data_IF_689658227997
#
_entry.id   IF_689658227997
#
_cell.length_a   1.000
_cell.length_b   1.000
_cell.length_c   1.000
_cell.angle_alpha   90.00
_cell.angle_beta   90.00
_cell.angle_gamma   90.00
#
_symmetry.space_group_name_H-M   'P 1'
#
loop_
_entity.id
_entity.type
_entity.pdbx_description
1 polymer ?
#
# COMPACT_ATOMS: atom_id res chain seq x y z
N UNK A 1 13.41 7.85 -6.61
CA UNK A 1 12.52 7.15 -6.07
C UNK A 1 11.32 7.87 -5.22
N UNK A 2 11.42 9.20 -4.84
CA UNK A 2 9.81 9.53 -4.27
C UNK A 2 8.96 10.06 -6.23
N UNK A 3 9.32 9.76 -7.08
CA UNK A 3 8.14 9.36 -7.91
C UNK A 3 7.84 8.16 -7.96
N UNK A 4 8.37 6.93 -7.72
CA UNK A 4 8.30 5.68 -8.10
C UNK A 4 6.95 5.39 -6.72
N UNK A 5 7.28 5.83 -5.80
CA UNK A 5 6.74 5.47 -4.69
C UNK A 5 5.49 6.69 -4.76
N UNK A 6 5.21 7.60 -5.38
CA UNK A 6 4.19 8.52 -5.52
C UNK A 6 3.13 7.74 -6.94
N UNK A 7 4.13 7.49 -7.90
CA UNK A 7 3.06 6.71 -8.67
C UNK A 7 2.39 5.54 -8.37
N UNK A 8 2.70 4.66 -7.30
CA UNK A 8 2.82 3.50 -6.48
C UNK A 8 1.49 3.48 -5.94
N UNK A 9 1.77 4.96 -4.89
CA UNK A 9 0.77 4.70 -3.96
C UNK A 9 -0.68 5.57 -4.40
N UNK A 10 -0.40 6.36 -5.73
CA UNK A 10 -1.69 6.74 -6.74
C UNK A 10 -1.81 5.89 -7.31
N UNK A 11 -1.52 4.63 -7.52
CA UNK A 11 -2.24 4.19 -8.52
C UNK A 11 -3.01 2.83 -7.76
N UNK A 12 -2.50 2.53 -6.51
CA UNK A 12 -3.27 2.07 -5.25
C UNK A 12 -4.64 2.73 -4.98
N UNK A 13 -4.44 4.40 -4.45
CA UNK A 13 -5.81 4.93 -4.13
C UNK A 13 -6.26 5.19 -5.17
N UNK A 14 -6.14 4.77 -6.59
CA UNK A 14 -7.27 5.21 -7.11
C UNK A 14 -8.55 4.03 -7.53
N UNK A 15 -7.22 2.77 -7.52
CA UNK A 15 -8.53 1.52 -8.25
C UNK A 15 -8.58 0.43 -6.46
N UNK A 16 -7.49 0.39 -6.49
CA UNK A 16 -7.68 -0.35 -4.88
C UNK A 16 -8.55 -0.38 -3.88
N UNK A 17 -9.09 0.63 -3.28
CA UNK A 17 -9.85 1.26 -2.33
C UNK A 17 -11.15 0.95 -3.08
N UNK A 18 -11.69 1.00 -4.49
CA UNK A 18 -12.56 0.54 -5.01
C UNK A 18 -13.06 -1.04 -4.85
N UNK A 19 -11.88 -1.83 -5.23
CA UNK A 19 -12.28 -2.93 -5.96
C UNK A 19 -12.68 -4.14 -4.80
N UNK A 20 -13.19 -3.71 -3.19
CA UNK A 20 -13.73 -4.55 -2.35
C UNK A 20 -14.80 -4.35 -2.78
N UNK A 21 -15.44 -2.77 -3.04
CA UNK A 21 -16.85 -2.79 -3.69
C UNK A 21 -16.95 -3.21 -5.38
N UNK A 22 -16.13 -3.34 -6.30
CA UNK A 22 -16.32 -4.09 -7.26
C UNK A 22 -16.57 -5.68 -6.71
N UNK A 23 -15.55 -6.52 -6.10
CA UNK A 23 -16.06 -7.80 -6.19
C UNK A 23 -16.93 -8.36 -4.86
N UNK A 24 -17.51 -7.19 -4.39
CA UNK A 24 -18.75 -7.65 -3.45
C UNK A 24 -20.46 -7.40 -4.33
N UNK A 25 -20.30 -6.62 -5.54
CA UNK A 25 -21.00 -6.18 -6.26
C UNK A 25 -21.20 -7.64 -7.18
N UNK A 26 -20.19 -8.34 -7.68
CA UNK A 26 -20.08 -9.25 -8.95
C UNK A 26 -20.16 -10.26 -8.19
N UNK A 27 -19.34 -10.63 -6.97
CA UNK A 27 -19.29 -11.90 -6.32
C UNK A 27 -19.71 -12.58 -4.97
N UNK A 28 -20.54 -11.39 -4.61
CA UNK A 28 -20.87 -11.45 -3.04
C UNK A 28 -19.66 -11.20 -2.17
N UNK A 29 -19.96 -10.98 -0.69
CA UNK A 29 -19.50 -10.50 0.34
C UNK A 29 -18.76 -11.96 1.02
N UNK A 30 -19.48 -13.25 1.11
CA UNK A 30 -18.57 -14.27 1.40
C UNK A 30 -17.41 -14.57 0.54
N UNK A 31 -17.09 -14.32 -0.92
CA UNK A 31 -16.34 -14.88 -2.11
C UNK A 31 -15.18 -13.39 -1.93
N UNK A 32 -16.09 -12.05 -1.63
CA UNK A 32 -15.04 -10.83 -1.68
C UNK A 32 -13.94 -11.34 -0.13
N UNK A 33 -14.97 -11.51 0.89
CA UNK A 33 -12.90 -11.81 2.00
C UNK A 33 -12.45 -13.10 1.79
N UNK A 34 -13.21 -14.11 1.29
CA UNK A 34 -11.54 -15.21 0.60
C UNK A 34 -11.07 -14.27 -0.53
N UNK A 35 -11.08 -14.02 -1.67
CA UNK A 35 -10.39 -13.38 -2.04
C UNK A 35 -9.32 -11.95 -1.26
N UNK A 36 -9.64 -11.14 -0.64
CA UNK A 36 -8.99 -10.55 -0.09
C UNK A 36 -7.96 -11.32 1.24
N UNK A 37 -8.65 -12.09 1.59
CA UNK A 37 -7.46 -13.16 2.32
C UNK A 37 -6.12 -13.71 1.46
N UNK A 38 -6.75 -14.03 0.27
CA UNK A 38 -5.84 -14.45 -0.49
C UNK A 38 -4.67 -13.07 -0.94
N UNK A 39 -5.20 -12.23 -1.30
CA UNK A 39 -4.78 -11.21 -1.53
C UNK A 39 -3.86 -11.12 -0.50
N UNK A 40 -3.75 -10.92 0.81
CA UNK A 40 -3.34 -10.76 2.02
C UNK A 40 -2.14 -11.77 2.07
N UNK A 41 -2.31 -12.75 1.76
CA UNK A 41 -1.52 -14.04 1.69
C UNK A 41 -0.22 -13.67 0.32
N UNK A 42 -0.84 -13.54 -0.62
CA UNK A 42 0.50 -12.94 -1.83
C UNK A 42 1.08 -12.09 -1.44
N UNK A 43 0.82 -10.62 -0.97
CA UNK A 43 1.31 -9.39 -0.14
C UNK A 43 2.45 -9.97 0.71
N UNK A 44 2.27 -10.53 1.83
CA UNK A 44 3.22 -11.36 2.77
C UNK A 44 3.94 -12.57 2.02
N UNK A 45 3.95 -13.09 0.97
CA UNK A 45 4.60 -13.85 0.05
C UNK A 45 5.95 -13.22 -0.88
N UNK A 46 5.07 -11.56 -1.10
CA UNK A 46 5.87 -10.95 -2.22
C UNK A 46 7.07 -10.05 -1.49
N UNK A 47 6.37 -9.64 0.01
CA UNK A 47 7.26 -9.14 1.07
C UNK A 47 8.64 -9.82 1.37
N UNK A 48 8.49 -11.33 1.49
CA UNK A 48 9.59 -12.38 1.97
C UNK A 48 10.31 -12.71 0.91
N UNK A 49 10.03 -12.54 -0.37
CA UNK A 49 10.46 -12.94 -1.70
C UNK A 49 11.55 -11.53 -1.97
N UNK A 50 10.82 -10.53 -2.16
CA UNK A 50 11.07 -9.19 -1.75
C UNK A 50 12.71 -8.75 -1.33
N UNK A 51 12.55 -9.28 -0.06
CA UNK A 51 13.66 -9.29 1.23
C UNK A 51 14.84 -10.05 0.91
N UNK A 52 14.68 -10.95 0.29
CA UNK A 52 15.22 -12.35 0.36
C UNK A 52 16.34 -12.03 -1.37
N UNK A 53 15.48 -11.82 -2.39
CA UNK A 53 16.05 -11.27 -3.61
C UNK A 53 16.68 -10.11 -3.59
N UNK A 54 16.73 -9.25 -2.99
CA UNK A 54 16.92 -7.73 -2.84
C UNK A 54 18.10 -7.74 -2.44
N UNK A 55 18.60 -8.68 -1.27
CA UNK A 55 19.68 -8.60 -0.49
C UNK A 55 20.51 -9.55 -1.07
N UNK A 56 20.11 -10.00 -2.23
CA UNK A 56 21.30 -11.50 -3.07
C UNK A 56 21.28 -10.63 -4.65
N UNK A 57 20.69 -9.93 -5.22
CA UNK A 57 20.78 -9.84 -6.65
C UNK A 57 20.49 -8.47 -7.12
N UNK A 58 20.14 -7.11 -5.58
CA UNK A 58 20.06 -6.12 -5.83
C UNK A 58 18.93 -5.49 -5.42
N UNK A 59 18.77 -4.50 -5.54
CA UNK A 59 17.42 -3.86 -5.23
C UNK A 59 16.66 -3.58 -6.34
N UNK A 60 17.25 -3.07 -7.57
CA UNK A 60 17.11 -2.36 -8.92
C UNK A 60 16.28 -3.34 -9.51
N UNK A 61 16.87 -4.58 -9.56
CA UNK A 61 16.39 -6.08 -10.46
C UNK A 61 15.32 -6.27 -9.83
N UNK A 62 15.03 -6.00 -8.31
CA UNK A 62 13.76 -6.77 -8.37
C UNK A 62 12.68 -5.89 -8.11
N UNK A 63 12.73 -4.57 -8.30
CA UNK A 63 11.97 -3.35 -8.76
C UNK A 63 11.49 -3.29 -10.05
N UNK A 64 12.15 -3.69 -10.79
CA UNK A 64 12.45 -3.94 -12.29
C UNK A 64 11.10 -5.15 -12.32
N UNK A 65 11.68 -6.48 -12.16
CA UNK A 65 10.78 -7.82 -11.97
C UNK A 65 9.40 -7.28 -11.59
N UNK A 66 9.04 -6.44 -10.47
CA UNK A 66 7.69 -6.17 -9.55
C UNK A 66 7.14 -5.28 -10.54
N UNK A 67 7.58 -4.66 -11.83
CA UNK A 67 7.34 -3.18 -12.24
C UNK A 67 6.74 -4.28 -13.60
N UNK A 68 7.34 -4.94 -14.09
CA UNK A 68 7.36 -6.06 -14.92
C UNK A 68 6.24 -6.97 -14.39
N UNK A 69 5.82 -7.69 -13.68
CA UNK A 69 4.48 -7.82 -13.10
C UNK A 69 3.37 -7.30 -13.00
N UNK A 70 3.73 -5.83 -12.20
CA UNK A 70 2.83 -5.19 -12.24
C UNK A 70 1.92 -4.57 -13.92
N UNK A 71 2.66 -4.28 -15.03
CA UNK A 71 2.68 -4.25 -15.95
C UNK A 71 1.60 -5.90 -16.82
N UNK A 72 2.04 -6.77 -16.49
CA UNK A 72 1.00 -8.01 -16.99
C UNK A 72 -0.19 -7.89 -16.39
N UNK A 73 -0.27 -7.40 -14.87
CA UNK A 73 -1.27 -7.68 -13.97
C UNK A 73 -2.45 -6.51 -15.35
N UNK A 74 -1.88 -5.10 -15.06
CA UNK A 74 -2.45 -4.22 -15.28
C UNK A 74 -3.03 -4.24 -17.07
N UNK A 75 -2.68 -5.14 -17.92
CA UNK A 75 -2.70 -5.34 -19.17
C UNK A 75 -3.71 -6.92 -19.20
N UNK A 76 -3.95 -7.57 -18.50
CA UNK A 76 -4.80 -8.27 -18.11
C UNK A 76 -6.19 -7.62 -17.48
N UNK A 77 -6.19 -6.66 -16.49
CA UNK A 77 -7.29 -6.06 -15.90
C UNK A 77 -7.89 -5.19 -16.75
N UNK A 78 -7.12 -4.29 -17.66
CA UNK A 78 -8.08 -4.10 -19.35
C UNK A 78 -8.53 -4.93 -19.83
N UNK A 79 -8.33 -5.86 -20.29
CA UNK A 79 -8.18 -7.36 -21.14
C UNK A 79 -9.77 -7.88 -20.28
N UNK A 80 -10.10 -8.20 -18.96
CA UNK A 80 -11.17 -8.50 -18.00
C UNK A 80 -12.07 -8.07 -18.17
N UNK A 81 -11.67 -6.28 -18.37
CA UNK A 81 -13.21 -5.16 -18.39
C UNK A 81 -12.96 -4.57 -19.74
N UNK A 82 -13.06 -5.40 -20.66
CA UNK A 82 -13.75 -4.84 -22.37
C UNK A 82 -15.02 -4.37 -22.25
N UNK A 83 -15.64 -3.58 -22.79
CA UNK A 83 -16.82 -3.57 -23.06
C UNK A 83 -17.47 -4.69 -23.56
N UNK A 84 -18.75 -5.30 -22.83
CA UNK A 84 -19.78 -6.33 -23.41
C UNK A 84 -18.96 -7.61 -22.89
N UNK A 85 -17.96 -7.64 -21.97
CA UNK A 85 -16.73 -8.81 -21.34
C UNK A 85 -16.58 -8.23 -20.31
N UNK A 86 -16.88 -8.64 -19.07
CA UNK A 86 -16.58 -8.34 -17.69
C UNK A 86 -16.46 -9.79 -17.31
N UNK A 87 -15.34 -10.19 -16.50
CA UNK A 87 -14.76 -11.22 -16.31
C UNK A 87 -13.90 -10.91 -14.72
N UNK A 88 -14.77 -10.66 -13.54
CA UNK A 88 -14.59 -10.79 -12.01
C UNK A 88 -13.69 -11.43 -12.00
N UNK A 89 -13.10 -12.66 -12.18
CA UNK A 89 -12.36 -13.58 -11.50
C UNK A 89 -10.40 -13.43 -12.04
N UNK A 90 -10.86 -12.84 -13.50
CA UNK A 90 -9.61 -12.66 -14.11
C UNK A 90 -9.15 -11.64 -13.71
N UNK A 91 -10.37 -10.25 -13.66
CA UNK A 91 -9.76 -9.66 -12.93
C UNK A 91 -9.10 -9.46 -11.10
N UNK A 92 -9.96 -10.24 -10.64
CA UNK A 92 -9.26 -10.76 -9.18
C UNK A 92 -7.96 -11.08 -9.29
N UNK A 93 -7.11 -12.15 -10.48
CA UNK A 93 -6.12 -12.60 -10.70
C UNK A 93 -5.01 -11.50 -11.01
N UNK A 94 -5.52 -10.27 -11.94
CA UNK A 94 -5.06 -8.94 -12.21
C UNK A 94 -4.42 -8.42 -11.32
N UNK A 95 -5.37 -8.28 -10.13
CA UNK A 95 -4.91 -7.09 -9.40
C UNK A 95 -4.23 -7.66 -7.97
N UNK A 96 -4.39 -9.57 -8.09
CA UNK A 96 -3.30 -10.43 -7.50
C UNK A 96 -2.16 -9.80 -7.71
N UNK A 97 -1.87 -9.91 -9.39
CA UNK A 97 -0.51 -9.86 -9.83
C UNK A 97 0.12 -8.40 -9.76
N UNK A 98 -1.32 -7.13 -9.81
CA UNK A 98 -0.05 -5.22 -9.60
C UNK A 98 0.02 -5.86 -7.96
N UNK A 99 -1.07 -6.71 -6.71
CA UNK A 99 -0.19 -6.24 -5.73
C UNK A 99 0.83 -7.31 -5.32
N UNK A 100 1.44 -8.13 -5.76
CA UNK A 100 2.31 -8.68 -5.71
C UNK A 100 3.59 -7.75 -6.31
N UNK A 101 3.49 -7.32 -7.30
CA UNK A 101 4.30 -6.78 -8.47
C UNK A 101 4.73 -5.44 -7.30
N UNK A 102 3.71 -5.07 -6.77
CA UNK A 102 3.85 -3.86 -6.06
C UNK A 102 4.51 -4.12 -4.78
N UNK A 103 4.42 -4.54 -3.69
CA UNK A 103 5.30 -5.71 -2.82
C UNK A 103 6.95 -6.12 -3.19
N UNK A 104 7.13 -6.42 -4.29
CA UNK A 104 8.26 -6.53 -4.39
C UNK A 104 9.13 -5.04 -4.81
N UNK A 105 8.71 -3.99 -5.33
CA UNK A 105 8.74 -3.00 -5.45
C UNK A 105 9.00 -2.01 -4.59
N UNK A 106 8.06 -2.13 -3.42
CA UNK A 106 7.89 -1.00 -2.35
C UNK A 106 8.57 -1.71 -1.31
N UNK A 107 9.18 -3.35 -0.90
CA UNK A 107 10.29 -3.51 0.03
C UNK A 107 11.82 -3.28 -0.71
N UNK A 108 12.24 -3.94 -1.82
CA UNK A 108 13.09 -3.45 -2.22
C UNK A 108 13.84 -2.15 -2.33
N UNK A 109 12.46 -1.07 -2.42
CA UNK A 109 12.37 -0.18 -2.50
C UNK A 109 12.93 0.99 -1.38
N UNK A 110 12.60 0.42 -0.28
CA UNK A 110 12.32 0.47 1.15
C UNK A 110 13.85 0.58 1.60
N UNK A 111 14.36 -0.88 1.62
CA UNK A 111 15.66 -1.17 1.34
C UNK A 111 16.74 0.21 0.76
N UNK A 112 16.47 0.01 -0.85
CA UNK A 112 17.45 1.41 -1.46
C UNK A 112 17.08 2.63 -1.00
N UNK A 113 16.30 2.76 -0.01
CA UNK A 113 16.01 4.18 1.06
C UNK A 113 17.23 4.43 1.90
N UNK A 114 17.27 3.15 2.89
CA UNK A 114 17.95 3.04 3.19
C UNK A 114 19.91 2.73 3.03
N UNK A 115 19.71 2.21 2.16
CA UNK A 115 21.12 2.29 1.27
C UNK A 115 21.44 2.93 1.63
N UNK A 116 21.05 3.99 0.83
CA UNK A 116 20.94 5.97 -0.15
C UNK A 116 20.93 6.85 0.86
N UNK A 117 20.35 6.62 2.63
CA UNK A 117 20.74 7.56 3.25
C UNK A 117 21.84 7.37 4.05
N UNK A 118 22.44 8.46 4.74
CA UNK A 118 23.14 8.46 6.05
C UNK A 118 21.88 9.04 7.25
N UNK A 119 22.81 9.03 8.57
CA UNK A 119 21.81 8.81 9.85
C UNK A 119 21.62 10.41 9.58
N UNK A 120 22.09 11.49 9.45
CA UNK A 120 21.71 12.80 9.20
C UNK A 120 20.47 13.03 8.47
N UNK A 121 20.89 12.53 7.24
CA UNK A 121 19.04 12.72 6.07
C UNK A 121 18.18 12.17 5.98
N UNK A 122 18.35 10.73 6.85
CA UNK A 122 17.78 9.48 7.09
C UNK A 122 16.58 9.58 7.09
N UNK A 123 15.96 10.64 8.40
CA UNK A 123 14.92 11.11 9.11
C UNK A 123 13.96 12.10 7.92
N UNK A 124 15.00 12.67 7.14
CA UNK A 124 13.95 13.91 6.32
C UNK A 124 13.75 13.32 5.16
N UNK A 125 14.20 12.30 4.67
CA UNK A 125 14.51 11.20 3.58
C UNK A 125 12.61 10.38 3.34
N UNK A 126 12.68 9.64 4.87
CA UNK A 126 11.70 9.18 5.51
C UNK A 126 10.17 9.77 5.55
N UNK A 127 10.66 11.12 5.67
CA UNK A 127 9.02 12.19 5.77
C UNK A 127 9.03 12.41 4.80
N UNK A 128 9.81 13.00 3.51
CA UNK A 128 9.40 12.81 2.01
C UNK A 128 8.70 11.85 1.61
N UNK A 129 8.43 10.76 1.60
CA UNK A 129 8.72 9.33 1.13
C UNK A 129 6.98 9.52 2.04
N UNK A 130 7.43 9.75 3.18
CA UNK A 130 5.49 9.35 4.12
C UNK A 130 4.73 10.78 3.59
N UNK A 131 5.07 11.72 3.07
CA UNK A 131 4.34 12.91 2.62
C UNK A 131 4.00 12.46 0.84
N UNK A 132 5.26 12.03 -0.06
CA UNK A 132 4.30 11.23 -1.16
C UNK A 132 3.50 10.57 -1.50
N UNK A 133 3.51 9.71 -0.52
CA UNK A 133 2.75 8.62 -0.21
C UNK A 133 1.07 9.06 0.28
N UNK A 134 1.29 9.68 1.47
CA UNK A 134 -0.25 10.22 1.95
C UNK A 134 -0.99 11.33 0.05
N UNK A 135 -0.03 12.35 -0.15
CA UNK A 135 -0.67 13.14 -1.19
C UNK A 135 -1.10 12.44 -2.68
N UNK A 136 -0.06 11.42 -2.92
CA UNK A 136 -0.68 10.46 -3.70
C UNK A 136 -2.23 9.65 -3.62
N UNK A 137 -2.18 9.38 -2.65
CA UNK A 137 -3.52 8.50 -1.78
C UNK A 137 -4.25 8.99 -2.28
N UNK A 138 -4.22 10.61 -1.63
CA UNK A 138 -5.42 11.78 -2.01
C UNK A 138 -6.24 11.75 -3.15
N UNK A 139 -4.82 12.08 -4.16
CA UNK A 139 -5.08 12.04 -5.76
C UNK A 139 -5.74 11.10 -6.33
N UNK A 140 -5.21 10.08 -5.91
CA UNK A 140 -5.71 8.83 -6.69
C UNK A 140 -6.97 8.57 -5.95
N UNK A 141 -7.46 8.57 -4.56
CA UNK A 141 -8.75 8.22 -4.27
C UNK A 141 -10.16 9.29 -4.49
N UNK A 142 -9.56 10.67 -4.72
CA UNK A 142 -10.27 11.17 -5.42
C UNK A 142 -10.46 11.36 -6.86
N UNK A 143 -9.43 10.81 -7.54
CA UNK A 143 -9.46 10.16 -9.01
C UNK A 143 -10.43 8.93 -9.02
N UNK A 144 -10.33 8.16 -8.41
CA UNK A 144 -11.18 6.93 -8.22
C UNK A 144 -12.40 6.88 -7.98
N UNK A 145 -12.37 7.80 -7.15
CA UNK A 145 -13.85 8.00 -6.63
C UNK A 145 -15.46 8.90 -7.90
N UNK A 146 -14.02 9.67 -8.63
CA UNK A 146 -14.84 10.50 -9.59
C UNK A 146 -15.46 9.51 -11.20
N UNK A 147 -14.60 8.27 -11.07
CA UNK A 147 -14.52 7.66 -12.06
C UNK A 147 -15.04 6.52 -12.26
N UNK A 148 -14.83 5.98 -10.90
CA UNK A 148 -14.74 4.08 -10.54
C UNK A 148 -16.36 4.00 -11.39
N UNK A 149 -17.78 4.90 -10.85
CA UNK A 149 -18.67 4.22 -11.49
C UNK A 149 -18.87 4.75 -13.26
N UNK A 150 -18.67 5.40 -13.50
CA UNK A 150 -19.07 5.95 -14.84
C UNK A 150 -17.73 6.08 -15.89
N UNK A 151 -16.78 5.68 -15.62
CA UNK A 151 -15.43 5.13 -16.68
C UNK A 151 -14.63 4.11 -15.97
N UNK A 152 -15.00 3.33 -15.49
CA UNK A 152 -13.95 2.06 -14.84
C UNK A 152 -12.88 1.52 -15.73
N UNK A 153 -13.30 1.52 -16.96
CA UNK A 153 -11.93 0.93 -18.14
C UNK A 153 -11.27 2.69 -17.92
N UNK A 154 -11.14 3.72 -17.62
CA UNK A 154 -10.28 4.75 -17.62
C UNK A 154 -9.44 4.87 -16.61
N UNK A 155 -10.05 4.55 -15.24
CA UNK A 155 -9.00 4.09 -14.09
C UNK A 155 -8.59 2.71 -14.46
N UNK A 156 -8.55 2.06 -15.26
CA UNK A 156 -7.97 0.88 -15.72
C UNK A 156 -6.28 0.93 -16.65
N UNK A 157 -6.89 2.14 -17.65
CA UNK A 157 -5.93 2.81 -18.26
C UNK A 157 -4.92 3.78 -17.91
N UNK A 158 -5.56 4.31 -16.99
CA UNK A 158 -4.68 5.38 -16.14
C UNK A 158 -3.42 4.64 -14.75
N UNK A 159 -4.11 3.35 -14.29
CA UNK A 159 -3.61 2.42 -13.89
C UNK A 159 -2.42 2.05 -14.80
N UNK A 160 -2.66 1.49 -15.93
CA UNK A 160 -1.54 0.82 -16.98
C UNK A 160 -0.29 2.19 -16.94
N UNK A 161 -1.07 3.25 -17.46
CA UNK A 161 -0.02 4.79 -17.83
C UNK A 161 1.07 4.71 -16.56
N UNK A 162 0.47 4.85 -15.42
CA UNK A 162 1.37 4.90 -14.01
C UNK A 162 1.91 3.80 -13.92
N UNK A 163 1.88 2.43 -13.84
CA UNK A 163 3.05 1.27 -13.97
C UNK A 163 3.63 1.86 -15.00
N UNK A 164 3.66 1.92 -16.35
CA UNK A 164 4.28 2.21 -17.22
C UNK A 164 5.61 3.28 -17.26
N UNK A 165 5.00 4.10 -16.52
CA UNK A 165 5.96 5.44 -16.52
C UNK A 165 6.58 4.90 -14.92
N UNK A 166 6.04 4.06 -14.30
CA UNK A 166 7.13 3.34 -13.11
C UNK A 166 8.18 2.35 -13.48
N UNK A 167 7.32 1.68 -14.51
CA UNK A 167 8.57 0.64 -15.25
C UNK A 167 10.01 1.66 -15.84
N UNK A 168 9.56 2.75 -16.66
CA UNK A 168 10.84 3.22 -17.12
C UNK A 168 11.63 4.05 -16.04
N UNK A 169 10.81 4.71 -15.03
CA UNK A 169 11.28 5.38 -14.14
C UNK A 169 12.98 4.11 -13.31
N UNK A 170 11.85 2.80 -13.20
CA UNK A 170 12.86 1.72 -12.12
C UNK A 170 14.14 1.41 -13.42
N UNK A 171 13.95 1.43 -14.65
CA UNK A 171 14.46 0.62 -15.57
C UNK A 171 15.19 1.54 -15.98
N UNK A 172 15.40 2.80 -16.55
CA UNK A 172 16.44 3.70 -17.19
C UNK A 172 16.67 4.72 -16.23
N UNK A 173 16.10 5.52 -15.25
CA UNK A 173 16.89 6.61 -14.08
C UNK A 173 17.15 5.70 -13.06
N UNK A 174 16.54 5.01 -12.08
CA UNK A 174 17.27 4.44 -10.93
C UNK A 174 18.53 3.91 -11.53
N UNK A 175 19.62 4.08 -10.47
CA UNK A 175 20.46 3.21 -10.06
C UNK A 175 20.89 2.56 -9.19
N UNK A 176 21.32 1.17 -9.12
CA UNK A 176 21.42 0.06 -7.97
C UNK A 176 22.50 1.02 -7.02
N UNK A 177 21.82 0.70 -5.88
CA UNK A 177 22.48 1.05 -4.52
C UNK A 177 23.06 0.25 -3.93
N UNK A 178 22.89 -1.25 -3.90
CA UNK A 178 23.42 -2.82 -3.74
C UNK A 178 24.70 -2.52 -3.86
N UNK A 179 25.06 -2.47 -2.62
CA UNK A 179 26.95 -3.21 -2.53
C UNK A 179 26.94 -4.29 -1.67
N UNK A 180 27.07 -5.06 -2.10
CA UNK A 180 27.35 -6.38 -1.78
C UNK A 180 28.58 -6.86 -0.40
N UNK A 181 28.14 -6.99 0.64
CA UNK A 181 29.17 -6.63 1.61
C UNK A 181 29.95 -8.49 1.33
N UNK A 182 31.50 -8.57 1.24
CA UNK A 182 32.05 -9.87 0.79
C UNK A 182 31.82 -10.58 1.86
N UNK A 183 31.51 -10.99 2.63
CA UNK A 183 31.48 -11.48 3.94
C UNK A 183 29.64 -12.61 3.80
N UNK A 184 28.99 -11.90 3.00
CA UNK A 184 27.55 -12.55 3.09
C UNK A 184 27.71 -13.67 1.70
N UNK A 185 28.94 -13.67 0.92
CA UNK A 185 29.11 -15.05 0.08
C UNK A 185 29.63 -16.36 0.58
N UNK A 186 29.96 -16.07 1.47
CA UNK A 186 29.95 -17.30 2.65
C UNK A 186 29.24 -17.94 3.16
N UNK A 187 28.44 -17.29 4.04
CA UNK A 187 27.17 -17.59 4.49
C UNK A 187 25.91 -17.45 4.00
N UNK A 188 25.85 -18.69 2.79
CA UNK A 188 24.35 -18.67 2.51
C UNK A 188 23.47 -19.14 3.24
N UNK A 189 22.87 -18.69 4.45
CA UNK A 189 22.03 -18.89 5.41
C UNK A 189 21.06 -19.48 4.81
N UNK A 190 20.76 -20.93 5.04
CA UNK A 190 19.72 -21.08 4.65
C UNK A 190 18.13 -20.12 4.98
N UNK A 191 17.09 -19.39 3.85
CA UNK A 191 16.42 -18.80 4.34
C UNK A 191 15.49 -18.99 5.64
N UNK A 192 15.14 -20.21 5.69
CA UNK A 192 14.74 -21.11 7.49
C UNK A 192 15.45 -20.80 8.44
N UNK A 193 17.09 -20.95 8.48
CA UNK A 193 17.21 -20.39 9.55
C UNK A 193 17.60 -19.20 10.17
N UNK A 194 17.92 -18.52 9.05
CA UNK A 194 17.56 -16.69 9.38
C UNK A 194 16.30 -16.61 10.15
N UNK A 195 15.18 -17.22 9.49
CA UNK A 195 13.68 -16.42 9.88
C UNK A 195 13.78 -17.30 11.34
N UNK A 196 14.26 -18.50 11.80
CA UNK A 196 14.45 -19.41 12.96
C UNK A 196 14.83 -18.59 13.93
N UNK A 197 16.27 -17.63 14.01
CA UNK A 197 16.70 -17.23 14.30
C UNK A 197 16.08 -15.86 14.90
N UNK A 198 15.43 -15.01 14.36
CA UNK A 198 13.78 -14.05 14.46
C UNK A 198 12.77 -14.45 15.16
N UNK A 199 12.90 -15.52 15.20
CA UNK A 199 11.60 -16.15 15.66
C UNK A 199 12.12 -16.75 17.47
N UNK A 200 13.41 -16.96 17.85
CA UNK A 200 13.74 -17.34 18.68
C UNK A 200 13.71 -16.16 19.92
N UNK A 201 14.08 -14.74 19.09
CA UNK A 201 14.26 -13.29 19.68
C UNK A 201 12.51 -12.98 20.44
N UNK A 202 12.50 -13.54 21.83
CA UNK A 202 11.02 -13.16 22.33
C UNK A 202 10.89 -11.56 22.12
N UNK A 203 11.81 -10.69 22.43
CA UNK A 203 11.49 -9.20 22.23
C UNK A 203 10.40 -9.16 21.13
N UNK A 204 11.51 -9.15 20.04
CA UNK A 204 10.94 -9.20 18.63
C UNK A 204 9.80 -9.72 18.12
N UNK A 205 9.70 -10.96 18.76
CA UNK A 205 8.31 -11.38 18.69
C UNK A 205 6.95 -10.74 19.47
N UNK A 206 7.33 -10.17 20.86
CA UNK A 206 6.13 -9.33 21.12
C UNK A 206 5.94 -8.24 20.34
N UNK A 207 7.12 -7.86 20.44
CA UNK A 207 6.77 -6.17 19.22
C UNK A 207 6.63 -6.60 18.30
N UNK A 208 6.15 -7.51 17.37
CA UNK A 208 5.78 -7.86 15.93
C UNK A 208 4.52 -8.55 16.21
N UNK A 209 4.32 -9.02 17.66
CA UNK A 209 2.50 -9.37 17.53
C UNK A 209 1.59 -8.37 18.30
N UNK A 210 2.45 -7.35 18.99
CA UNK A 210 1.39 -5.88 18.55
C UNK A 210 1.49 -4.87 17.52
N UNK A 211 2.49 -5.04 16.67
CA UNK A 211 2.24 -4.51 15.38
C UNK A 211 0.93 -5.15 14.48
N UNK A 212 1.62 -6.42 14.36
CA UNK A 212 0.17 -7.07 13.82
C UNK A 212 -1.56 -6.60 14.35
N UNK A 213 -1.35 -6.59 15.53
CA UNK A 213 -2.68 -6.37 16.47
C UNK A 213 -3.12 -5.09 15.89
N UNK A 214 -2.17 -4.40 16.09
CA UNK A 214 -2.60 -2.97 15.07
C UNK A 214 -2.67 -2.52 13.73
N UNK A 215 -1.95 -3.46 13.01
CA UNK A 215 -2.45 -3.35 11.61
C UNK A 215 -3.44 -3.87 11.23
N UNK A 216 -3.67 -5.44 12.11
CA UNK A 216 -5.06 -5.74 11.63
C UNK A 216 -6.62 -4.96 12.39
N UNK A 217 -6.46 -4.30 13.40
CA UNK A 217 -7.85 -3.31 13.30
C UNK A 217 -7.36 -2.06 12.85
N UNK A 218 -6.68 -1.89 12.02
CA UNK A 218 -6.50 -0.38 10.96
C UNK A 218 -7.03 -0.64 9.74
N UNK A 219 -6.69 -2.31 9.21
CA UNK A 219 -6.72 -2.95 7.92
C UNK A 219 -8.80 -3.18 8.11
N UNK A 220 -9.10 -3.67 9.12
CA UNK A 220 -10.60 -3.44 9.33
C UNK A 220 -11.52 -2.07 8.99
N UNK A 221 -10.81 -1.35 9.41
CA UNK A 221 -11.31 -0.07 8.66
C UNK A 221 -11.06 0.06 7.50
N UNK A 222 -10.01 0.16 6.66
CA UNK A 222 -10.20 0.21 5.35
C UNK A 222 -10.67 -1.05 4.59
N UNK A 223 -11.13 -2.09 5.04
CA UNK A 223 -12.37 -2.96 4.68
C UNK A 223 -13.35 -3.10 4.62
N UNK A 224 -13.83 -2.73 6.08
CA UNK A 224 -15.03 -2.63 6.10
C UNK A 224 -15.53 -1.58 5.69
N UNK A 225 -14.90 -0.19 5.96
CA UNK A 225 -15.69 1.18 5.95
C UNK A 225 -16.26 1.56 4.67
N UNK A 226 -15.08 0.71 3.62
CA UNK A 226 -16.13 0.87 1.75
C UNK A 226 -17.16 0.41 1.38
N UNK A 227 -17.19 -1.04 2.29
CA UNK A 227 -18.57 -1.60 2.08
C UNK A 227 -19.78 -1.60 2.46
N UNK A 228 -19.64 -0.99 3.73
CA UNK A 228 -20.48 0.08 4.81
C UNK A 228 -21.12 0.94 4.44
N UNK A 229 -20.05 2.47 3.86
CA UNK A 229 -20.74 3.28 2.98
C UNK A 229 -21.24 3.43 2.17
N UNK A 230 -20.53 1.79 0.66
CA UNK A 230 -21.42 1.75 -0.30
C UNK A 230 -22.96 1.36 0.12
N UNK A 231 -23.10 0.38 0.90
CA UNK A 231 -24.39 -0.17 0.95
C UNK A 231 -25.26 0.51 2.18
N UNK A 232 -24.96 1.00 3.44
CA UNK A 232 -25.63 1.80 3.81
C UNK A 232 -25.83 3.30 3.76
N UNK A 233 -24.98 3.99 2.89
CA UNK A 233 -24.78 5.77 3.31
C UNK A 233 -26.07 5.83 2.15
N UNK A 234 -27.10 6.78 2.75
CA UNK A 234 -27.90 7.57 1.27
C UNK A 234 -27.59 8.91 0.61
N UNK A 235 -27.85 8.42 -0.23
CA UNK A 235 -27.59 9.77 -1.40
C UNK A 235 -27.56 10.90 -0.81
N UNK A 236 -26.85 12.12 -0.80
CA UNK A 236 -27.02 13.42 -0.42
C UNK A 236 -26.63 14.41 -2.02
N UNK A 237 -27.63 15.46 -1.84
CA UNK A 237 -26.88 16.37 -3.24
C UNK A 237 -26.09 17.78 -2.45
N UNK A 238 -24.99 17.99 -2.17
CA UNK A 238 -24.51 19.06 -1.85
C UNK A 238 -24.36 20.03 -2.84
N UNK A 239 -24.37 21.29 -3.09
CA UNK A 239 -24.22 22.03 -4.36
C UNK A 239 -24.45 21.55 -5.50
N UNK A 240 -25.28 20.73 -5.78
CA UNK A 240 -25.17 20.19 -6.95
C UNK A 240 -24.49 19.06 -7.32
N UNK A 241 -23.59 18.62 -6.58
CA UNK A 241 -23.30 17.16 -6.35
C UNK A 241 -23.32 16.13 -5.55
N UNK A 242 -23.82 14.88 -6.50
CA UNK A 242 -24.30 13.82 -5.72
C UNK A 242 -23.50 13.13 -4.80
N UNK A 243 -23.40 13.51 -3.49
CA UNK A 243 -22.18 12.50 -2.74
C UNK A 243 -23.13 10.95 -2.66
N UNK A 244 -22.31 10.04 -2.68
CA UNK A 244 -22.98 8.42 -2.53
C UNK A 244 -21.56 7.71 -1.43
N UNK A 245 -21.68 6.50 -1.23
CA UNK A 245 -21.04 5.96 -0.20
C UNK A 245 -19.70 6.47 -0.46
N UNK A 246 -19.41 5.87 -1.58
CA UNK A 246 -17.99 6.03 -2.16
C UNK A 246 -17.42 7.32 -2.18
N UNK A 247 -17.92 8.32 -2.44
CA UNK A 247 -17.62 9.77 -2.71
C UNK A 247 -17.16 10.17 -0.87
N UNK A 248 -18.46 9.85 -0.16
CA UNK A 248 -18.36 10.16 0.79
C UNK A 248 -16.93 9.52 1.58
N UNK A 249 -16.50 8.28 1.00
CA UNK A 249 -15.43 7.06 1.87
C UNK A 249 -14.13 8.04 1.24
N UNK A 250 -14.28 8.69 0.38
CA UNK A 250 -13.17 9.61 -0.35
C UNK A 250 -13.16 10.91 0.01
N UNK A 251 -13.99 11.61 0.75
CA UNK A 251 -14.00 12.64 1.92
C UNK A 251 -13.27 12.59 3.41
N UNK A 252 -13.49 11.32 3.39
CA UNK A 252 -12.81 11.07 4.79
C UNK A 252 -11.63 10.29 4.37
N UNK A 253 -11.32 9.49 3.81
CA UNK A 253 -9.72 9.55 3.15
C UNK A 253 -8.43 10.98 3.37
N UNK A 254 -9.72 11.58 2.49
CA UNK A 254 -8.94 13.01 2.07
C UNK A 254 -8.44 14.27 3.29
N UNK A 255 -9.54 14.31 4.16
CA UNK A 255 -9.35 14.91 5.36
C UNK A 255 -8.49 13.80 6.21
N UNK A 256 -8.57 12.49 6.38
CA UNK A 256 -7.97 12.05 7.27
C UNK A 256 -6.05 12.54 7.26
N UNK A 257 -6.36 12.77 5.69
CA UNK A 257 -4.50 12.52 5.05
C UNK A 257 -4.28 13.72 5.10
N UNK A 258 -5.33 14.94 4.97
CA UNK A 258 -4.74 16.41 5.01
C UNK A 258 -4.19 16.44 6.43
N UNK A 259 -5.06 15.91 7.54
CA UNK A 259 -5.64 16.16 9.10
C UNK A 259 -3.78 15.77 9.49
N UNK A 260 -3.47 14.43 8.72
CA UNK A 260 -1.81 13.98 9.22
C UNK A 260 -0.88 14.56 8.69
N UNK A 261 -1.05 15.49 7.47
CA UNK A 261 -0.09 16.20 6.94
C UNK A 261 0.20 17.34 8.00
N UNK A 262 -1.13 18.26 8.35
CA UNK A 262 -1.57 19.32 8.71
C UNK A 262 -0.34 19.30 10.78
N UNK A 263 -1.10 17.84 11.17
CA UNK A 263 -0.79 17.77 12.47
C UNK A 263 0.81 16.96 12.42
N UNK A 264 1.48 16.81 11.51
CA UNK A 264 2.64 15.45 12.19
C UNK A 264 3.72 16.33 12.37
N UNK A 265 3.81 17.68 11.44
CA UNK A 265 4.81 18.79 11.56
C UNK A 265 4.57 19.28 13.00
N UNK A 266 3.36 19.45 13.70
CA UNK A 266 2.84 19.83 14.83
C UNK A 266 3.73 18.69 15.98
N UNK A 267 2.94 17.59 15.68
CA UNK A 267 2.79 16.77 16.95
C UNK A 267 4.93 16.41 16.60
N UNK A 268 5.73 16.17 16.02
CA UNK A 268 6.90 15.82 15.87
C UNK A 268 7.92 17.02 16.51
N UNK A 269 7.14 18.36 16.52
CA UNK A 269 7.69 19.37 17.58
C UNK A 269 7.56 19.02 19.05
N UNK A 270 6.29 18.67 19.24
CA UNK A 270 5.71 18.29 20.75
C UNK A 270 6.32 16.86 20.99
N UNK A 271 6.98 16.35 20.63
CA UNK A 271 7.33 15.03 21.11
C UNK A 271 9.00 14.98 20.52
N UNK A 272 9.19 15.77 20.08
CA UNK A 272 10.44 16.13 19.60
C UNK A 272 12.13 15.14 20.92
N UNK A 273 11.29 15.43 22.39
CA UNK A 273 12.37 15.34 23.19
C UNK A 273 11.67 13.89 24.09
N UNK A 274 10.65 13.16 23.57
CA UNK A 274 10.11 11.67 23.79
C UNK A 274 11.33 10.88 23.17
N UNK A 275 11.50 9.29 24.29
CA UNK A 275 11.40 8.62 24.14
C UNK A 275 10.67 7.51 22.86
N UNK A 276 11.33 6.76 21.91
CA UNK A 276 10.86 5.88 20.98
C UNK A 276 9.39 5.45 21.62
N UNK A 277 9.63 4.62 23.53
CA UNK A 277 8.34 3.96 24.13
C UNK A 277 7.58 4.94 24.45
N UNK A 278 7.58 5.91 24.91
CA UNK A 278 6.83 7.09 25.50
C UNK A 278 5.63 7.22 23.74
N UNK A 279 6.84 7.60 22.81
CA UNK A 279 5.92 7.92 21.73
C UNK A 279 5.04 6.63 21.47
N UNK A 280 5.27 5.46 21.22
CA UNK A 280 4.19 3.93 21.24
C UNK A 280 3.20 4.17 22.31
N UNK A 281 3.65 4.18 23.39
CA UNK A 281 2.50 3.89 24.59
C UNK A 281 1.51 4.73 24.45
N UNK A 282 1.85 5.90 24.08
CA UNK A 282 0.98 7.29 24.05
C UNK A 282 0.06 6.95 23.04
N UNK A 283 0.64 6.51 21.41
CA UNK A 283 -0.26 6.18 20.18
C UNK A 283 -1.35 5.08 20.41
N UNK A 284 -0.42 4.31 21.34
CA UNK A 284 -1.30 2.96 21.25
C UNK A 284 -2.59 3.28 22.49
N UNK A 285 -2.49 4.38 23.73
CA UNK A 285 -3.36 4.77 23.94
C UNK A 285 -4.75 5.57 23.13
N UNK A 286 -4.41 6.40 22.50
CA UNK A 286 -5.02 7.12 21.95
C UNK A 286 -5.93 6.64 20.66
N UNK A 287 -5.60 5.83 20.28
CA UNK A 287 -6.24 4.17 19.69
C UNK A 287 -7.13 3.40 20.24
N UNK A 288 -6.80 3.09 21.55
CA UNK A 288 -7.68 2.12 22.34
C UNK A 288 -9.24 3.10 23.17
N UNK A 289 -8.80 4.65 23.07
CA UNK A 289 -9.74 5.67 23.76
C UNK A 289 -11.05 5.08 22.28
N UNK A 290 -12.06 4.50 22.93
CA UNK A 290 -13.19 4.79 22.14
C UNK A 290 -13.88 6.01 22.30
N UNK A 291 -14.55 6.52 21.82
CA UNK A 291 -15.26 8.17 22.45
C UNK A 291 -16.72 6.80 22.97
N UNK A 292 -16.60 7.15 24.46
CA UNK A 292 -18.22 6.87 25.13
C UNK A 292 -18.70 7.64 24.93
N UNK A 293 -19.72 7.44 23.86
CA UNK A 293 -20.59 7.98 23.21
C UNK A 293 -22.39 7.29 23.00
N UNK A 294 -22.95 7.28 23.60
CA UNK A 294 -24.17 6.93 23.48
C UNK A 294 -25.11 7.00 22.22
#
# INVERSE_FOLDING_TARGET
RLGIVFLGAFSYGTVFSSMTIYYNQHLGSAITGILLALSAVATFVAGILAGFFADRNGRKPVMVFGTVIQLLGALLAIASNLPGHVNPWSTFIAFLLISFGYNLVITAGNAMIIDASNAENRKVVFMLDYWAQNLSVILGAALGAWLFRPAFEALLVILLLTVLVSFFLTTFVMTETFRPIVKAKEEAENIFQAYKTVLQDKTYMIFMGANIATTFIIMQFDNFLPVHLSNSFKTITFFGFEIYGQRMLTIYLILACVLVVLLMTTLNRLTKDWSHQKGFIWGSLFISRRPSGS
#
